data_IF_925506296052
#
_entry.id   IF_925506296052
#
_cell.length_a   1.000
_cell.length_b   1.000
_cell.length_c   1.000
_cell.angle_alpha   90.00
_cell.angle_beta   90.00
_cell.angle_gamma   90.00
#
_symmetry.space_group_name_H-M   'P 1'
#
loop_
_entity.id
_entity.type
_entity.pdbx_description
1 polymer ?
#
# COMPACT_ATOMS: atom_id res chain seq x y z
N UNK A 1 16.04 -2.02 0.00
CA UNK A 1 15.70 -3.45 1.12
C UNK A 1 14.11 -3.54 1.30
N UNK A 2 13.58 -4.71 1.35
CA UNK A 2 12.51 -5.63 1.23
C UNK A 2 12.37 -5.77 2.34
N UNK A 3 11.32 -5.85 2.70
CA UNK A 3 10.65 -6.59 4.17
C UNK A 3 9.60 -7.60 3.47
N UNK A 4 9.79 -9.21 4.52
CA UNK A 4 9.06 -9.95 4.02
C UNK A 4 8.18 -9.97 5.04
N UNK A 5 6.86 -10.26 5.17
CA UNK A 5 5.85 -10.21 6.03
C UNK A 5 4.71 -11.52 5.85
N UNK A 6 4.06 -12.26 6.40
CA UNK A 6 3.53 -13.30 6.55
C UNK A 6 2.17 -13.06 7.22
N UNK A 7 0.78 -12.98 6.21
CA UNK A 7 -0.46 -13.21 7.16
C UNK A 7 -1.04 -14.33 7.25
N UNK A 8 -0.84 -15.50 6.33
CA UNK A 8 -1.40 -16.60 6.40
C UNK A 8 -1.06 -17.31 8.02
N UNK A 9 -0.13 -17.27 7.88
CA UNK A 9 0.71 -17.57 9.73
C UNK A 9 0.12 -17.01 11.11
N UNK A 10 -0.16 -15.37 11.01
CA UNK A 10 -0.21 -14.89 12.02
C UNK A 10 -1.69 -13.94 12.18
N UNK A 11 -2.36 -13.77 11.06
CA UNK A 11 -3.55 -13.54 11.05
C UNK A 11 -4.67 -14.64 11.59
N UNK A 12 -5.59 -14.03 12.41
CA UNK A 12 -6.61 -14.87 12.72
C UNK A 12 -7.83 -15.53 11.70
N UNK A 13 -7.93 -16.73 12.06
CA UNK A 13 -8.77 -17.30 11.32
C UNK A 13 -10.38 -16.72 11.56
N UNK A 14 -11.35 -16.31 10.41
CA UNK A 14 -12.22 -15.95 10.79
C UNK A 14 -13.77 -16.78 11.47
N UNK A 15 -13.26 -18.34 11.23
CA UNK A 15 -14.19 -19.15 12.26
C UNK A 15 -14.16 -19.69 13.50
N UNK A 16 -15.47 -19.31 14.30
CA UNK A 16 -15.61 -19.16 15.43
C UNK A 16 -14.81 -17.82 16.14
N UNK A 17 -14.61 -17.21 15.18
CA UNK A 17 -14.04 -15.44 16.09
C UNK A 17 -15.31 -14.26 15.06
N UNK A 18 -15.82 -14.78 13.97
CA UNK A 18 -16.74 -14.10 13.82
C UNK A 18 -18.12 -14.69 13.44
N UNK A 19 -19.47 -14.27 13.68
CA UNK A 19 -20.65 -14.86 13.57
C UNK A 19 -20.42 -15.31 11.88
N UNK A 20 -20.72 -16.62 11.07
CA UNK A 20 -20.99 -17.09 10.05
C UNK A 20 -21.96 -16.10 9.31
N UNK A 21 -21.91 -14.93 8.68
CA UNK A 21 -22.49 -14.23 7.28
C UNK A 21 -22.72 -14.45 5.84
N UNK A 22 -22.10 -16.10 5.47
CA UNK A 22 -22.11 -16.57 4.43
C UNK A 22 -22.08 -17.89 4.59
N UNK A 23 -22.12 -18.64 2.78
CA UNK A 23 -21.36 -20.19 2.96
C UNK A 23 -20.38 -20.43 3.31
N UNK A 24 -19.60 -19.82 3.69
CA UNK A 24 -18.15 -19.98 4.28
C UNK A 24 -17.93 -19.24 5.68
N UNK A 25 -17.19 -19.68 6.26
CA UNK A 25 -16.70 -18.77 7.57
C UNK A 25 -16.18 -17.68 7.24
N UNK A 26 -15.04 -17.37 6.29
CA UNK A 26 -14.78 -16.29 5.37
C UNK A 26 -15.21 -15.54 4.40
N UNK A 27 -16.74 -15.76 3.95
CA UNK A 27 -17.78 -14.67 3.65
C UNK A 27 -18.44 -14.29 3.77
N UNK A 28 -18.57 -12.81 3.63
CA UNK A 28 -19.82 -11.84 4.12
C UNK A 28 -20.70 -11.59 3.05
N UNK A 29 -22.28 -12.27 2.65
CA UNK A 29 -22.58 -11.99 1.13
C UNK A 29 -23.93 -11.02 1.69
N UNK A 30 -24.21 -10.54 2.99
CA UNK A 30 -25.08 -9.51 2.92
C UNK A 30 -24.68 -7.82 3.06
N UNK A 31 -24.74 -6.99 2.11
CA UNK A 31 -24.55 -5.71 1.35
C UNK A 31 -24.83 -4.73 2.53
N UNK A 32 -25.68 -5.08 3.72
CA UNK A 32 -26.10 -3.98 4.26
C UNK A 32 -26.09 -4.54 5.71
N UNK A 33 -24.66 -5.35 6.37
CA UNK A 33 -24.09 -5.65 7.41
C UNK A 33 -23.06 -4.56 7.82
N UNK A 34 -22.96 -4.51 8.84
CA UNK A 34 -22.07 -3.32 9.67
C UNK A 34 -20.79 -3.87 9.87
N UNK A 35 -20.08 -3.27 8.78
CA UNK A 35 -18.49 -3.59 8.84
C UNK A 35 -17.50 -3.35 10.28
N UNK A 36 -18.11 -2.77 11.03
CA UNK A 36 -17.28 -2.92 12.04
C UNK A 36 -18.05 -3.97 13.15
N UNK A 37 -18.88 -4.72 13.08
CA UNK A 37 -19.73 -6.25 13.53
C UNK A 37 -18.57 -7.52 13.62
N UNK A 38 -17.33 -6.79 12.52
CA UNK A 38 -16.58 -8.02 12.15
C UNK A 38 -14.80 -7.62 12.62
N UNK A 39 -14.67 -5.92 13.07
CA UNK A 39 -13.39 -5.79 13.66
C UNK A 39 -13.18 -5.55 14.92
N UNK A 40 -13.41 -6.70 15.05
CA UNK A 40 -13.15 -7.32 17.00
C UNK A 40 -11.55 -7.17 17.40
N UNK A 41 -11.59 -7.07 18.55
CA UNK A 41 -10.37 -6.15 19.47
C UNK A 41 -9.68 -8.24 19.39
N UNK A 42 -10.08 -8.74 19.44
CA UNK A 42 -8.82 -10.46 19.68
C UNK A 42 -8.67 -10.51 18.13
N UNK A 43 -9.22 -10.15 17.06
CA UNK A 43 -8.64 -10.29 15.59
C UNK A 43 -7.42 -9.74 15.46
N UNK A 44 -6.45 -10.30 15.09
CA UNK A 44 -5.34 -10.02 13.90
C UNK A 44 -4.60 -10.16 12.90
N UNK A 45 -3.81 -9.32 12.83
CA UNK A 45 -3.80 -9.37 11.28
C UNK A 45 -1.96 -9.67 11.24
N UNK A 46 -1.28 -9.18 11.59
CA UNK A 46 0.38 -9.17 11.61
C UNK A 46 0.79 -9.68 12.82
N UNK A 47 -0.01 -9.37 13.81
CA UNK A 47 0.48 -9.30 15.70
C UNK A 47 1.40 -8.53 15.79
N UNK A 48 1.71 -8.44 16.74
CA UNK A 48 2.69 -7.50 17.44
C UNK A 48 4.00 -7.93 17.13
N UNK A 49 4.70 -8.95 16.78
CA UNK A 49 6.02 -9.00 16.21
C UNK A 49 6.80 -8.65 15.21
N UNK A 50 5.47 -8.95 14.15
CA UNK A 50 5.67 -8.20 12.49
C UNK A 50 5.46 -6.81 12.84
N UNK A 51 4.43 -6.11 13.42
CA UNK A 51 4.31 -5.03 13.58
C UNK A 51 5.40 -4.12 14.68
N UNK A 52 6.53 -4.79 15.25
CA UNK A 52 7.50 -4.17 15.69
C UNK A 52 8.89 -4.34 15.01
N UNK A 53 8.70 -5.41 14.02
CA UNK A 53 9.79 -5.47 12.95
C UNK A 53 9.54 -4.64 11.95
N UNK A 54 8.57 -4.27 11.22
CA UNK A 54 7.93 -2.98 10.40
C UNK A 54 8.48 -2.19 10.94
N UNK A 55 8.40 -1.85 12.40
CA UNK A 55 8.21 -0.49 12.83
C UNK A 55 9.81 -0.19 12.88
N UNK A 56 10.75 -1.18 13.57
CA UNK A 56 12.21 -0.96 13.30
C UNK A 56 13.14 -1.00 12.09
N UNK A 57 12.61 -1.85 11.27
CA UNK A 57 12.50 -1.61 9.72
C UNK A 57 12.65 -0.28 9.00
N UNK A 58 11.11 -0.03 9.29
CA UNK A 58 11.10 1.42 8.65
C UNK A 58 11.92 2.55 9.46
N UNK A 59 12.66 2.08 10.74
CA UNK A 59 13.36 4.05 11.00
C UNK A 59 14.77 3.31 10.38
N UNK A 60 15.19 2.10 10.28
CA UNK A 60 16.72 1.44 9.80
C UNK A 60 16.75 1.90 8.21
N UNK A 61 17.54 2.36 7.40
CA UNK A 61 17.67 2.59 6.10
C UNK A 61 19.11 2.66 5.48
N UNK A 62 20.01 1.89 6.38
CA UNK A 62 20.83 1.12 6.09
C UNK A 62 21.53 0.69 5.14
N UNK A 63 22.01 0.66 3.77
CA UNK A 63 21.94 0.28 2.53
C UNK A 63 20.80 0.04 1.74
N UNK A 64 20.00 0.99 2.38
CA UNK A 64 18.63 1.50 1.72
C UNK A 64 18.50 2.47 0.61
N UNK A 65 17.90 2.37 -0.81
CA UNK A 65 17.63 3.62 -1.25
C UNK A 65 16.19 3.69 -1.33
N UNK A 66 15.52 2.30 -1.10
CA UNK A 66 13.82 2.48 -1.55
C UNK A 66 13.66 1.12 -0.45
N UNK A 67 12.39 1.53 -0.23
CA UNK A 67 11.79 0.75 0.84
C UNK A 67 10.59 -0.48 0.14
N UNK A 68 10.29 -1.57 0.62
CA UNK A 68 9.51 -2.95 -0.44
C UNK A 68 8.95 -3.66 0.75
N UNK A 69 7.89 -4.08 0.71
CA UNK A 69 6.92 -4.75 1.39
C UNK A 69 6.18 -6.32 1.06
N UNK A 70 7.14 -7.29 0.60
CA UNK A 70 6.22 -8.24 0.39
C UNK A 70 5.55 -9.42 1.38
N UNK A 71 4.27 -9.86 0.95
CA UNK A 71 3.01 -10.71 1.68
C UNK A 71 2.53 -11.28 0.55
N UNK A 72 1.91 -12.55 1.07
CA UNK A 72 0.83 -13.02 0.72
C UNK A 72 -0.03 -12.34 -0.09
N UNK A 73 -0.91 -11.15 0.11
CA UNK A 73 -1.82 -10.76 -0.31
C UNK A 73 -2.32 -9.06 0.47
N UNK A 74 -2.49 -8.47 -0.27
CA UNK A 74 -2.90 -7.00 -0.40
C UNK A 74 -3.46 -6.48 0.66
N UNK A 75 -3.83 -5.17 1.34
CA UNK A 75 -4.24 -5.15 2.87
C UNK A 75 -5.65 -4.72 2.30
N UNK A 76 -6.22 -5.17 1.41
CA UNK A 76 -7.85 -5.13 1.19
C UNK A 76 -8.68 -5.94 0.79
N UNK A 77 -10.35 -5.66 0.41
CA UNK A 77 -10.27 -6.77 0.06
C UNK A 77 -10.93 -6.44 -1.99
N UNK A 78 -9.88 -7.02 -2.24
CA UNK A 78 -9.58 -6.32 -3.86
C UNK A 78 -10.25 -7.04 -5.04
N UNK A 79 -11.15 -7.89 -4.39
CA UNK A 79 -12.26 -8.81 -5.51
C UNK A 79 -13.31 -8.56 -4.93
N UNK A 80 -14.72 -8.96 -5.82
CA UNK A 80 -15.95 -8.69 -5.71
C UNK A 80 -17.13 -9.41 -6.29
N UNK A 81 -16.04 -10.62 -7.06
CA UNK A 81 -16.51 -12.15 -7.40
C UNK A 81 -15.21 -12.68 -7.92
N UNK A 82 -16.47 -14.22 -7.00
CA UNK A 82 -15.15 -15.06 -6.76
C UNK A 82 -15.45 -16.59 -7.45
N UNK A 83 -14.33 -16.80 -8.25
CA UNK A 83 -14.55 -18.48 -8.45
C UNK A 83 -15.42 -18.58 -10.31
N UNK A 84 -16.38 -18.24 -9.85
CA UNK A 84 -17.34 -17.92 -10.88
C UNK A 84 -17.80 -16.62 -11.53
N UNK A 85 -18.51 -16.21 -12.50
CA UNK A 85 -19.26 -15.32 -12.69
C UNK A 85 -20.39 -15.18 -11.95
N UNK A 86 -20.95 -14.15 -11.33
CA UNK A 86 -22.28 -14.25 -10.61
C UNK A 86 -21.85 -14.69 -8.66
N UNK A 87 -20.75 -15.30 -8.80
CA UNK A 87 -20.13 -15.62 -6.93
C UNK A 87 -19.33 -14.34 -6.44
N UNK A 88 -20.95 -13.18 -6.38
CA UNK A 88 -20.21 -12.34 -5.67
C UNK A 88 -20.36 -12.48 -4.25
N UNK A 89 -19.31 -11.45 -3.76
CA UNK A 89 -18.92 -11.62 -2.41
C UNK A 89 -18.93 -10.16 -1.91
N UNK A 90 -19.26 -9.71 -0.92
CA UNK A 90 -19.42 -8.45 -0.10
C UNK A 90 -18.50 -8.25 0.37
N UNK A 91 -17.58 -9.35 1.54
CA UNK A 91 -16.51 -8.78 1.76
C UNK A 91 -16.22 -10.59 2.39
N UNK A 92 -15.05 -10.47 1.70
CA UNK A 92 -13.91 -11.58 1.76
C UNK A 92 -12.58 -11.56 2.49
N UNK A 93 -13.33 -12.15 4.03
CA UNK A 93 -12.23 -11.96 5.55
C UNK A 93 -11.04 -12.53 5.61
N UNK A 94 -11.28 -13.69 4.29
CA UNK A 94 -9.97 -14.42 4.10
C UNK A 94 -8.44 -13.29 3.30
N UNK A 95 -8.83 -12.12 2.92
CA UNK A 95 -8.20 -10.82 2.54
C UNK A 95 -7.73 -10.25 3.18
N UNK A 96 -6.31 -9.22 2.98
CA UNK A 96 -5.66 -8.23 4.05
C UNK A 96 -6.73 -7.09 4.29
N UNK A 97 -8.01 -6.93 4.31
CA UNK A 97 -8.94 -5.77 4.39
C UNK A 97 -9.46 -6.26 5.93
N UNK A 98 -9.39 -7.60 6.21
CA UNK A 98 -9.60 -7.46 7.45
C UNK A 98 -8.79 -8.27 8.19
N UNK A 99 -8.31 -8.00 9.82
CA UNK A 99 -9.10 -7.04 10.77
C UNK A 99 -9.03 -5.53 10.13
N UNK A 100 -9.92 -4.57 10.22
CA UNK A 100 -9.82 -3.51 9.32
C UNK A 100 -8.53 -2.92 10.18
N UNK A 101 -8.79 -2.77 11.92
CA UNK A 101 -7.60 -2.42 12.76
C UNK A 101 -6.36 -3.18 12.65
N UNK A 102 -6.09 -4.34 12.18
CA UNK A 102 -4.99 -4.86 11.55
C UNK A 102 -4.47 -4.39 10.42
N UNK A 103 -5.28 -3.98 9.43
CA UNK A 103 -4.68 -3.72 8.01
C UNK A 103 -4.38 -2.35 8.28
N UNK A 104 -5.15 -1.38 9.33
CA UNK A 104 -4.84 0.33 9.33
C UNK A 104 -3.39 0.43 10.14
N UNK A 105 -2.96 -0.62 10.94
CA UNK A 105 -1.99 -0.78 11.74
C UNK A 105 -0.58 -1.26 10.80
N UNK A 106 -0.71 -2.49 10.02
CA UNK A 106 -0.06 -2.82 9.01
C UNK A 106 0.79 -1.38 7.73
N UNK A 107 -0.74 -0.97 6.93
CA UNK A 107 -0.15 0.16 5.76
C UNK A 107 0.21 1.73 6.75
N UNK A 108 -0.33 1.95 7.90
CA UNK A 108 0.52 2.73 8.94
C UNK A 108 2.10 2.76 9.54
N UNK A 109 2.13 1.35 9.34
CA UNK A 109 3.59 0.80 9.49
C UNK A 109 4.36 0.85 8.26
N UNK A 110 4.02 0.62 6.93
CA UNK A 110 4.77 0.75 5.73
C UNK A 110 4.57 2.41 5.29
N UNK A 111 3.41 3.14 5.98
CA UNK A 111 3.66 4.35 5.36
C UNK A 111 4.64 5.04 5.74
N UNK A 112 4.94 5.19 7.15
CA UNK A 112 5.79 5.75 7.80
C UNK A 112 7.65 5.39 7.28
N UNK A 113 7.53 4.10 6.52
CA UNK A 113 8.52 3.83 5.57
C UNK A 113 8.87 4.44 4.60
N UNK A 114 7.52 4.80 3.49
CA UNK A 114 7.85 5.33 2.17
C UNK A 114 7.81 3.97 1.40
N UNK A 115 6.89 2.84 1.69
CA UNK A 115 7.38 1.76 1.13
C UNK A 115 6.16 1.58 0.76
N UNK A 116 6.22 0.88 -0.84
CA UNK A 116 5.23 0.14 -1.58
C UNK A 116 4.80 -1.18 -1.21
N UNK A 117 4.23 -2.07 -1.78
CA UNK A 117 3.65 -3.32 -1.30
C UNK A 117 3.48 -4.16 -2.49
N UNK A 118 4.46 -5.10 -2.39
CA UNK A 118 4.21 -6.27 -3.66
C UNK A 118 3.64 -7.57 -3.14
N UNK A 119 2.93 -8.22 -3.33
CA UNK A 119 1.83 -9.47 -3.46
C UNK A 119 1.13 -9.79 -4.28
N UNK A 120 1.18 -11.45 -3.98
CA UNK A 120 -0.08 -11.82 -4.77
C UNK A 120 -1.49 -12.34 -4.30
N UNK A 121 -1.46 -13.95 -4.14
CA UNK A 121 -2.56 -14.98 -3.89
C UNK A 121 -4.40 -14.17 -4.44
N UNK A 122 -4.40 -13.01 -4.60
CA UNK A 122 -6.00 -12.56 -4.88
C UNK A 122 -6.25 -12.79 -6.60
N UNK A 123 -5.18 -13.48 -7.48
CA UNK A 123 -5.73 -14.16 -8.72
C UNK A 123 -6.02 -12.88 -9.27
N UNK A 124 -5.77 -11.95 -9.44
CA UNK A 124 -6.22 -10.72 -9.81
C UNK A 124 -5.34 -9.56 -10.06
N UNK A 125 -4.79 -9.15 -11.31
CA UNK A 125 -4.22 -8.03 -10.79
C UNK A 125 -4.30 -6.93 -10.58
N UNK A 126 -3.73 -6.30 -9.62
CA UNK A 126 -4.23 -4.91 -9.66
C UNK A 126 -3.06 -3.82 -9.10
N UNK A 127 -3.62 -2.73 -9.14
CA UNK A 127 -2.84 -1.61 -8.60
C UNK A 127 -3.88 -0.57 -7.82
N UNK A 128 -3.72 -0.87 -6.42
CA UNK A 128 -4.76 0.15 -5.32
C UNK A 128 -3.53 1.27 -4.80
N UNK A 129 -3.96 2.19 -4.83
CA UNK A 129 -3.52 3.14 -3.70
C UNK A 129 -4.05 3.04 -2.07
N UNK A 130 -3.45 2.91 -1.09
CA UNK A 130 -4.57 2.84 0.16
C UNK A 130 -4.63 3.98 1.04
N UNK A 131 -5.94 4.28 1.30
CA UNK A 131 -6.36 5.03 2.89
C UNK A 131 -6.61 4.87 3.87
N UNK A 132 -6.44 5.22 5.24
CA UNK A 132 -6.76 4.87 6.18
C UNK A 132 -7.58 6.37 6.53
N UNK A 133 -7.01 7.50 6.81
CA UNK A 133 -7.98 8.96 7.13
C UNK A 133 -8.70 9.26 6.42
N UNK A 134 -8.10 9.12 5.24
CA UNK A 134 -8.51 10.12 3.37
C UNK A 134 -8.01 8.88 2.44
N UNK A 135 -9.16 9.23 1.34
CA UNK A 135 -8.28 8.13 0.48
C UNK A 135 -6.99 8.63 -0.09
N UNK A 136 -5.99 7.65 -0.80
CA UNK A 136 -4.44 7.71 -1.25
C UNK A 136 -4.10 8.82 -0.29
N UNK A 137 -3.73 8.27 1.16
CA UNK A 137 -3.05 8.58 2.22
C UNK A 137 -1.88 7.80 2.98
N UNK A 138 -2.02 6.97 2.50
CA UNK A 138 -1.25 5.70 2.38
C UNK A 138 -0.06 5.29 1.13
N UNK A 139 -0.14 3.79 1.03
CA UNK A 139 0.97 3.37 0.28
C UNK A 139 0.23 2.58 -1.22
N UNK A 140 0.75 2.33 -2.24
CA UNK A 140 0.66 2.04 -3.03
C UNK A 140 0.72 0.12 -3.09
N UNK A 141 -0.23 -0.44 -3.05
CA UNK A 141 0.15 -1.96 -3.56
C UNK A 141 -0.18 -2.31 -5.35
N UNK A 142 0.91 -3.45 -5.53
CA UNK A 142 0.89 -4.45 -6.77
C UNK A 142 0.43 -5.77 -6.32
N UNK A 143 -0.89 -6.23 -6.46
CA UNK A 143 -0.79 -7.68 -6.38
C UNK A 143 -0.37 -8.16 -7.95
N UNK A 144 -0.25 -9.17 -8.21
CA UNK A 144 0.63 -9.52 -9.18
C UNK A 144 -0.80 -11.12 -9.61
N UNK A 145 -0.83 -11.31 -10.81
CA UNK A 145 -1.89 -12.19 -11.67
C UNK A 145 -1.00 -13.54 -11.12
N UNK A 146 -2.22 -14.81 -11.38
CA UNK A 146 -1.22 -15.61 -11.12
C UNK A 146 -0.77 -16.06 -12.13
N UNK A 147 0.60 -16.88 -12.63
CA UNK A 147 1.04 -17.66 -13.91
C UNK A 147 0.25 -18.42 -14.73
N UNK A 148 -1.12 -19.25 -13.68
CA UNK A 148 -2.04 -19.70 -14.40
C UNK A 148 -2.84 -19.69 -13.69
N UNK A 149 -4.16 -18.74 -13.89
CA UNK A 149 -5.41 -18.56 -13.46
C UNK A 149 -6.45 -19.46 -13.08
N UNK A 150 -6.64 -20.46 -12.57
CA UNK A 150 -7.57 -21.70 -12.52
C UNK A 150 -8.74 -21.18 -11.66
N UNK A 151 -8.70 -19.98 -11.25
CA UNK A 151 -9.68 -19.36 -9.87
C UNK A 151 -10.15 -17.99 -10.09
N UNK A 152 -10.92 -17.72 -10.27
CA UNK A 152 -10.83 -16.14 -11.16
C UNK A 152 -11.70 -15.20 -10.20
N UNK A 153 -11.11 -14.12 -10.30
CA UNK A 153 -11.59 -13.29 -9.43
C UNK A 153 -11.92 -11.93 -10.04
N UNK A 154 -12.56 -10.77 -9.60
CA UNK A 154 -13.15 -9.88 -9.99
C UNK A 154 -13.23 -8.61 -9.99
N UNK A 155 -12.61 -7.72 -9.77
CA UNK A 155 -12.72 -6.10 -9.24
C UNK A 155 -14.56 -5.36 -9.90
N UNK A 156 -15.33 -5.79 -9.73
CA UNK A 156 -16.97 -5.60 -9.85
C UNK A 156 -17.21 -4.04 -9.45
N UNK A 157 -17.16 -3.29 -8.77
CA UNK A 157 -17.76 -2.26 -7.59
C UNK A 157 -19.21 -2.11 -7.90
N UNK A 158 -20.13 -1.95 -7.33
CA UNK A 158 -21.59 -1.80 -7.60
C UNK A 158 -21.69 -0.42 -7.98
N UNK A 159 -20.88 0.43 -7.42
CA UNK A 159 -21.06 2.25 -7.74
C UNK A 159 -19.98 2.62 -8.49
N UNK A 160 -20.03 3.55 -9.20
CA UNK A 160 -18.61 4.25 -10.06
C UNK A 160 -17.63 4.47 -8.96
N UNK A 161 -16.02 4.56 -9.10
CA UNK A 161 -15.54 5.42 -8.06
C UNK A 161 -15.44 6.66 -8.37
N UNK A 162 -15.15 7.22 -7.09
CA UNK A 162 -14.98 8.87 -7.74
C UNK A 162 -13.97 8.97 -7.71
N UNK A 163 -13.55 10.63 -8.00
CA UNK A 163 -12.25 11.09 -8.08
C UNK A 163 -11.32 10.37 -9.52
N UNK A 164 -12.17 9.86 -10.47
CA UNK A 164 -11.58 9.69 -11.45
C UNK A 164 -11.13 10.69 -12.20
N UNK A 165 -10.21 10.29 -13.68
CA UNK A 165 -10.04 11.27 -14.57
C UNK A 165 -11.29 11.11 -15.33
N UNK A 166 -11.59 12.16 -16.13
CA UNK A 166 -12.49 12.36 -17.25
C UNK A 166 -12.07 11.20 -18.11
N UNK A 167 -13.08 9.75 -18.69
CA UNK A 167 -12.75 8.80 -19.52
C UNK A 167 -12.48 7.63 -18.78
N UNK A 168 -11.70 7.61 -17.61
CA UNK A 168 -11.32 6.16 -17.14
C UNK A 168 -12.41 5.27 -16.81
N UNK A 169 -12.52 4.15 -16.46
CA UNK A 169 -13.41 3.29 -16.40
C UNK A 169 -14.23 3.72 -15.18
N UNK A 170 -15.26 3.77 -15.14
CA UNK A 170 -16.03 3.63 -13.65
C UNK A 170 -15.76 2.61 -12.57
N UNK A 171 -14.93 1.60 -12.98
CA UNK A 171 -14.56 0.88 -11.71
C UNK A 171 -13.52 1.02 -11.30
N UNK A 172 -12.64 2.33 -11.62
CA UNK A 172 -11.26 3.14 -10.89
C UNK A 172 -11.81 3.69 -10.23
N UNK A 173 -10.95 4.35 -9.67
CA UNK A 173 -11.18 5.70 -8.84
C UNK A 173 -11.32 5.55 -7.25
N UNK A 174 -11.74 6.05 -6.23
CA UNK A 174 -12.49 5.92 -5.21
C UNK A 174 -13.22 5.22 -4.53
N UNK A 175 -13.67 3.80 -3.86
CA UNK A 175 -14.15 3.31 -3.67
C UNK A 175 -13.95 2.86 -1.90
N UNK A 176 -15.10 2.56 -1.39
CA UNK A 176 -14.84 1.38 0.08
C UNK A 176 -15.12 -0.32 -0.75
N UNK A 177 -14.09 -0.99 0.17
CA UNK A 177 -14.18 -2.29 0.12
C UNK A 177 -15.49 -2.66 1.00
N UNK A 178 -15.82 -3.91 0.66
CA UNK A 178 -16.88 -4.67 1.90
C UNK A 178 -16.49 -4.46 3.15
N UNK A 179 -15.05 -3.80 4.06
CA UNK A 179 -14.97 -3.39 4.96
C UNK A 179 -14.61 -2.02 5.34
N UNK A 180 -15.76 -1.05 4.44
CA UNK A 180 -15.23 0.14 4.62
C UNK A 180 -13.86 0.69 4.13
N UNK A 181 -12.84 -0.42 4.08
CA UNK A 181 -11.32 0.41 3.97
C UNK A 181 -11.49 1.77 2.90
N UNK A 182 -10.79 2.43 2.82
CA UNK A 182 -11.01 3.35 1.85
C UNK A 182 -9.55 3.07 0.85
N UNK A 183 -9.93 2.81 -0.58
CA UNK A 183 -8.47 2.52 -1.41
C UNK A 183 -9.42 3.09 -2.65
N UNK A 184 -8.44 3.21 -3.36
CA UNK A 184 -8.19 3.69 -5.07
C UNK A 184 -7.59 2.80 -5.78
N UNK A 185 -8.91 2.23 -7.01
CA UNK A 185 -8.78 1.73 -7.91
C UNK A 185 -7.51 2.28 -9.23
N UNK A 186 -6.80 1.90 -9.08
CA UNK A 186 -5.76 2.22 -10.35
C UNK A 186 -5.53 1.48 -11.79
N UNK A 187 -5.31 0.30 -11.01
CA UNK A 187 -5.61 -0.48 -12.75
C UNK A 187 -5.62 -1.84 -11.82
N UNK A 188 -6.52 -2.71 -12.87
CA UNK A 188 -7.15 -4.01 -12.56
C UNK A 188 -7.12 -4.46 -13.96
N UNK A 189 -6.88 -5.77 -13.92
CA UNK A 189 -6.79 -6.87 -14.90
C UNK A 189 -8.27 -7.91 -14.39
N UNK A 190 -9.42 -7.21 -14.68
CA UNK A 190 -10.27 -8.25 -14.39
C UNK A 190 -10.40 -9.40 -15.94
N UNK A 191 -10.76 -10.64 -15.69
CA UNK A 191 -10.48 -11.58 -17.17
C UNK A 191 -11.99 -11.21 -17.90
N UNK A 192 -12.26 -11.27 -18.89
CA UNK A 192 -13.10 -11.27 -19.92
C UNK A 192 -14.41 -11.82 -19.75
N UNK A 193 -15.49 -11.94 -19.76
CA UNK A 193 -16.78 -12.92 -19.18
C UNK A 193 -16.43 -14.20 -20.38
N UNK A 194 -16.26 -14.29 -21.83
CA UNK A 194 -16.02 -15.02 -22.42
C UNK A 194 -15.18 -16.79 -21.29
N UNK A 195 -15.68 -17.96 -21.88
CA UNK A 195 -14.67 -18.80 -21.70
C UNK A 195 -13.51 -18.76 -22.60
N UNK A 196 -12.22 -19.25 -22.25
CA UNK A 196 -11.10 -19.42 -23.28
C UNK A 196 -9.83 -19.80 -22.50
N UNK A 197 -9.39 -20.13 -23.24
CA UNK A 197 -7.69 -21.09 -22.62
C UNK A 197 -7.64 -22.48 -22.37
N UNK A 198 -6.86 -23.07 -22.45
CA UNK A 198 -6.35 -24.47 -22.17
C UNK A 198 -5.94 -24.10 -20.48
N UNK A 199 -5.21 -25.04 -19.14
CA UNK A 199 -5.01 -24.81 -17.66
C UNK A 199 -3.75 -23.77 -17.83
N UNK A 200 -3.29 -23.64 -18.86
CA UNK A 200 -1.74 -22.48 -18.39
C UNK A 200 -2.33 -21.00 -19.43
N UNK A 201 -2.98 -21.20 -20.43
CA UNK A 201 -3.63 -20.31 -21.15
C UNK A 201 -4.64 -19.34 -20.69
N UNK A 202 -5.15 -19.32 -19.20
CA UNK A 202 -6.68 -19.12 -18.62
C UNK A 202 -6.72 -17.70 -19.11
N UNK A 203 -7.50 -17.06 -18.50
CA UNK A 203 -7.55 -16.07 -18.54
C UNK A 203 -6.90 -14.55 -17.53
N UNK A 204 -7.11 -13.38 -17.49
CA UNK A 204 -5.90 -12.80 -16.71
C UNK A 204 -4.81 -13.62 -15.66
N UNK A 205 -4.31 -14.03 -16.77
CA UNK A 205 -3.01 -14.52 -16.46
C UNK A 205 -2.14 -14.09 -16.38
N UNK A 206 -1.03 -14.03 -16.12
CA UNK A 206 0.21 -13.75 -16.10
C UNK A 206 1.65 -13.34 -14.77
N UNK A 207 2.33 -12.38 -15.03
CA UNK A 207 3.73 -11.89 -14.11
C UNK A 207 3.23 -10.68 -13.88
N UNK A 208 3.76 -10.17 -12.61
CA UNK A 208 4.06 -8.34 -12.40
C UNK A 208 5.43 -8.40 -12.55
N UNK A 209 6.22 -7.45 -12.91
CA UNK A 209 7.61 -7.00 -12.97
C UNK A 209 7.26 -5.38 -12.13
N UNK A 210 8.45 -5.08 -11.01
CA UNK A 210 8.73 -3.73 -10.56
C UNK A 210 9.47 -3.46 -10.96
N UNK A 211 9.88 -2.08 -11.81
CA UNK A 211 11.07 -1.46 -12.12
C UNK A 211 11.08 -0.20 -10.54
N UNK A 212 12.59 -0.03 -10.34
CA UNK A 212 12.90 1.04 -9.67
C UNK A 212 13.82 1.49 -9.90
N UNK A 213 13.71 2.69 -10.35
CA UNK A 213 14.84 3.80 -10.66
C UNK A 213 15.34 4.66 -9.03
N UNK A 214 16.53 3.80 -8.91
CA UNK A 214 17.34 4.47 -7.58
C UNK A 214 17.41 5.92 -7.62
N UNK A 215 17.82 6.35 -8.89
CA UNK A 215 18.16 8.15 -8.98
C UNK A 215 17.02 8.73 -9.09
N UNK A 216 16.16 8.97 -9.89
CA UNK A 216 14.25 9.05 -9.54
C UNK A 216 13.58 9.02 -8.44
N UNK A 217 14.38 8.10 -7.63
CA UNK A 217 13.16 7.32 -6.84
C UNK A 217 11.70 7.00 -7.44
N UNK A 218 11.26 6.94 -8.77
CA UNK A 218 10.48 6.59 -9.02
C UNK A 218 10.16 5.53 -9.05
N UNK A 219 9.14 4.17 -9.06
CA UNK A 219 8.59 3.36 -9.60
C UNK A 219 7.77 2.24 -10.28
N UNK A 220 7.72 1.41 -11.34
CA UNK A 220 7.21 0.99 -12.46
C UNK A 220 6.35 0.08 -12.01
N UNK A 221 5.26 -0.59 -12.30
CA UNK A 221 4.57 -1.42 -11.72
C UNK A 221 4.14 -1.92 -13.36
N UNK A 222 4.38 -2.91 -13.80
CA UNK A 222 4.01 -3.59 -14.86
C UNK A 222 3.34 -4.98 -14.88
N UNK A 223 2.11 -5.05 -15.98
CA UNK A 223 1.87 -6.53 -15.25
C UNK A 223 1.68 -7.09 -16.72
N UNK A 224 2.14 -8.28 -17.12
CA UNK A 224 1.98 -8.88 -18.77
C UNK A 224 1.25 -10.05 -18.73
N UNK A 225 0.11 -10.26 -19.60
CA UNK A 225 0.13 -11.15 -19.92
C UNK A 225 0.58 -12.45 -20.74
N UNK A 226 0.04 -13.37 -19.71
CA UNK A 226 0.78 -14.74 -19.55
C UNK A 226 1.32 -14.89 -21.05
N UNK A 227 0.38 -14.83 -22.16
CA UNK A 227 0.45 -15.52 -23.98
C UNK A 227 1.14 -14.45 -24.52
N UNK A 228 1.64 -13.42 -23.87
CA UNK A 228 2.48 -12.26 -24.92
C UNK A 228 3.89 -12.92 -24.95
N UNK A 229 4.48 -12.52 -26.27
CA UNK A 229 6.00 -12.56 -26.32
C UNK A 229 6.12 -10.98 -26.12
N UNK A 230 6.82 -10.79 -25.00
CA UNK A 230 7.17 -9.20 -24.28
C UNK A 230 8.50 -8.87 -24.95
N UNK A 231 9.11 -9.66 -25.94
CA UNK A 231 10.12 -9.13 -26.76
C UNK A 231 9.66 -8.28 -28.05
N UNK A 232 8.51 -8.46 -28.37
CA UNK A 232 7.77 -8.34 -29.80
C UNK A 232 7.68 -6.75 -29.70
N UNK A 233 7.94 -5.73 -30.91
CA UNK A 233 7.48 -4.46 -30.79
C UNK A 233 6.59 -4.00 -30.50
N UNK A 234 5.46 -4.73 -30.57
CA UNK A 234 4.24 -4.17 -30.50
C UNK A 234 3.36 -4.80 -29.02
N UNK A 235 4.20 -5.44 -28.08
CA UNK A 235 3.91 -6.15 -26.75
C UNK A 235 3.10 -5.40 -26.04
N UNK A 236 1.83 -5.54 -25.19
CA UNK A 236 1.55 -4.43 -24.37
C UNK A 236 1.07 -5.09 -23.22
N UNK A 237 1.85 -4.82 -22.05
CA UNK A 237 1.24 -5.23 -20.76
C UNK A 237 -0.54 -5.01 -20.72
N UNK A 238 -0.98 -5.40 -19.46
CA UNK A 238 -2.21 -5.58 -19.66
C UNK A 238 -2.88 -3.65 -19.37
N UNK A 239 -3.68 -3.58 -19.37
CA UNK A 239 -4.64 -2.12 -19.26
C UNK A 239 -4.54 -1.53 -18.45
N UNK A 240 -4.03 0.06 -18.01
CA UNK A 240 -3.58 0.91 -16.56
C UNK A 240 -2.43 0.21 -16.22
N UNK A 241 -1.43 -0.80 -17.04
CA UNK A 241 -0.30 -0.99 -17.15
C UNK A 241 0.56 -0.17 -18.00
N UNK A 242 1.96 0.17 -18.07
CA UNK A 242 2.98 0.31 -16.77
C UNK A 242 2.35 1.48 -16.16
N UNK A 243 2.44 1.83 -14.83
CA UNK A 243 1.72 2.68 -13.46
C UNK A 243 3.16 3.17 -12.81
N UNK A 244 3.50 4.29 -13.14
CA UNK A 244 4.84 5.14 -12.10
C UNK A 244 4.22 5.88 -11.21
N UNK A 245 4.61 5.92 -10.27
CA UNK A 245 4.55 7.10 -9.30
C UNK A 245 5.95 7.17 -8.07
N UNK A 246 6.12 8.00 -7.59
CA UNK A 246 7.38 8.55 -6.97
C UNK A 246 7.24 7.96 -5.49
N UNK A 247 8.37 7.44 -5.00
CA UNK A 247 8.52 6.97 -3.45
C UNK A 247 7.37 7.79 -2.52
N UNK A 248 7.10 9.23 -2.66
CA UNK A 248 7.09 10.12 -1.85
C UNK A 248 5.49 9.99 -1.60
N UNK A 249 4.88 9.51 -2.84
CA UNK A 249 3.50 9.05 -3.14
C UNK A 249 3.24 8.17 -1.62
N UNK A 250 3.92 7.32 -1.57
CA UNK A 250 3.13 6.61 -0.48
C UNK A 250 3.50 6.79 0.95
N UNK A 251 3.59 8.08 0.99
CA UNK A 251 3.08 8.61 2.17
C UNK A 251 2.12 10.16 2.07
N UNK A 252 0.78 9.60 1.39
CA UNK A 252 -0.17 10.87 0.42
C UNK A 252 -0.91 11.41 1.56
N UNK A 253 -0.26 11.59 2.90
CA UNK A 253 -1.24 12.73 3.84
C UNK A 253 -1.09 13.80 3.95
N UNK A 254 -2.20 14.72 3.79
CA UNK A 254 -1.71 15.85 3.60
C UNK A 254 -1.12 17.05 5.01
N UNK A 255 0.13 17.78 4.69
CA UNK A 255 0.79 18.51 5.53
C UNK A 255 0.00 19.47 6.50
N UNK A 256 -0.36 19.01 7.62
CA UNK A 256 -1.19 20.61 8.85
C UNK A 256 -0.30 21.57 8.75
N UNK A 257 1.12 21.29 8.46
CA UNK A 257 2.07 21.82 8.62
C UNK A 257 3.83 21.49 8.15
N UNK A 258 4.45 22.30 8.33
CA UNK A 258 6.08 21.66 7.83
C UNK A 258 7.46 22.25 8.67
N UNK A 259 7.94 21.37 8.99
CA UNK A 259 9.30 21.96 9.67
C UNK A 259 10.20 23.33 8.82
N UNK A 260 11.05 23.68 9.20
CA UNK A 260 12.31 24.58 8.52
C UNK A 260 12.66 23.82 7.48
N UNK A 261 13.02 23.83 6.22
CA UNK A 261 14.07 23.54 5.37
C UNK A 261 15.24 22.78 5.97
N UNK A 262 15.48 21.39 5.95
CA UNK A 262 17.01 20.99 6.01
C UNK A 262 17.83 21.64 5.05
N UNK A 263 19.05 21.80 5.19
CA UNK A 263 20.09 22.62 3.98
C UNK A 263 21.14 21.05 4.93
N UNK A 264 21.67 20.12 3.88
CA UNK A 264 22.46 18.93 4.52
C UNK A 264 23.49 19.14 3.59
N UNK A 265 24.71 18.81 4.21
CA UNK A 265 26.56 19.18 3.86
C UNK A 265 26.71 17.74 2.90
N UNK A 266 26.04 16.55 3.20
CA UNK A 266 25.95 15.26 2.40
C UNK A 266 24.86 15.25 1.27
N UNK A 267 24.49 14.63 0.22
CA UNK A 267 23.07 13.97 -0.19
C UNK A 267 22.68 12.91 0.15
N UNK A 268 22.06 12.55 -0.27
CA UNK A 268 21.11 11.15 0.12
C UNK A 268 20.53 10.80 1.62
N UNK A 269 20.68 11.92 2.46
CA UNK A 269 20.52 11.68 4.06
C UNK A 269 19.77 11.15 4.35
N UNK A 270 19.50 10.31 5.58
CA UNK A 270 18.35 9.70 6.16
C UNK A 270 17.85 11.14 7.10
N UNK A 271 16.40 11.07 6.97
CA UNK A 271 15.97 12.03 7.86
C UNK A 271 14.92 11.15 8.35
N UNK A 272 14.68 11.01 9.90
CA UNK A 272 13.51 10.92 10.77
C UNK A 272 12.75 12.15 11.07
N UNK A 273 11.70 11.86 11.48
CA UNK A 273 10.88 13.00 11.85
C UNK A 273 10.07 12.58 13.09
N UNK A 274 10.32 13.00 14.23
CA UNK A 274 9.59 12.38 15.72
C UNK A 274 8.79 13.66 16.58
N UNK A 275 7.47 12.96 16.62
CA UNK A 275 6.88 14.30 17.44
C UNK A 275 7.04 14.33 18.84
N UNK A 276 7.58 15.35 19.26
CA UNK A 276 8.03 15.75 20.71
C UNK A 276 6.84 15.44 21.53
N UNK A 277 5.47 15.68 21.47
CA UNK A 277 4.88 15.32 22.64
C UNK A 277 4.68 13.58 22.49
N UNK A 278 4.76 13.06 21.65
CA UNK A 278 4.59 11.22 22.02
C UNK A 278 5.38 10.69 21.86
N UNK A 279 6.59 10.89 21.66
CA UNK A 279 7.92 10.71 20.69
C UNK A 279 7.67 9.78 19.78
N UNK A 280 6.48 9.63 19.05
CA UNK A 280 6.06 8.80 17.60
C UNK A 280 6.87 9.15 16.56
N UNK A 281 7.46 8.10 16.14
CA UNK A 281 8.33 8.39 14.49
C UNK A 281 6.78 8.77 13.86
N UNK A 282 6.93 9.80 13.29
CA UNK A 282 6.20 10.28 12.24
C UNK A 282 6.35 9.59 10.96
N UNK A 283 7.93 9.59 10.73
CA UNK A 283 8.28 9.03 9.42
C UNK A 283 9.70 8.78 9.40
N UNK A 284 10.37 8.07 8.36
CA UNK A 284 11.79 8.17 8.19
C UNK A 284 12.03 8.07 6.93
N UNK A 285 12.60 8.81 6.19
CA UNK A 285 13.24 8.45 5.19
C UNK A 285 14.58 9.11 4.26
N UNK A 286 14.96 8.19 3.52
CA UNK A 286 16.41 8.34 2.24
C UNK A 286 15.85 9.69 1.76
N UNK A 287 16.24 11.24 1.61
CA UNK A 287 15.71 11.77 0.89
C UNK A 287 16.43 12.01 -0.06
N UNK A 288 16.32 12.60 -1.59
CA UNK A 288 16.84 13.17 -2.70
C UNK A 288 17.66 14.46 -2.60
N UNK A 289 19.11 14.57 -2.72
CA UNK A 289 20.16 15.73 -2.83
C UNK A 289 20.25 15.92 -1.49
N UNK A 290 20.30 17.23 -1.18
CA UNK A 290 20.89 18.07 -0.23
C UNK A 290 19.91 18.67 0.45
N UNK A 291 18.44 18.94 0.20
CA UNK A 291 17.57 19.54 0.53
C UNK A 291 16.57 18.86 0.68
N UNK A 292 15.72 19.39 2.22
CA UNK A 292 14.37 18.58 2.24
C UNK A 292 14.01 19.50 3.28
N UNK A 293 12.28 19.95 3.07
CA UNK A 293 11.12 20.17 3.99
C UNK A 293 10.75 19.16 4.35
N UNK A 294 10.60 18.64 5.65
CA UNK A 294 9.72 17.75 6.40
C UNK A 294 8.46 18.39 6.48
N UNK A 295 7.43 17.64 6.39
CA UNK A 295 5.76 18.02 6.13
C UNK A 295 5.65 16.83 7.71
N UNK A 296 4.72 17.81 8.16
CA UNK A 296 4.10 17.07 9.62
C UNK A 296 2.17 17.28 9.67
N UNK A 297 1.54 16.52 10.18
CA UNK A 297 0.37 16.15 10.54
C UNK A 297 -0.21 17.13 11.67
N UNK A 298 0.67 17.79 12.53
CA UNK A 298 0.52 18.48 13.68
C UNK A 298 1.01 19.60 13.66
N UNK A 299 -0.04 20.62 14.47
CA UNK A 299 1.11 21.65 15.31
C UNK A 299 1.86 21.01 16.36
N UNK A 300 3.03 22.02 16.42
CA UNK A 300 3.95 21.88 17.83
C UNK A 300 5.50 21.47 17.02
N UNK A 301 6.13 20.88 18.22
CA UNK A 301 7.82 20.95 18.32
C UNK A 301 7.84 19.50 18.20
N UNK A 302 8.96 19.38 17.15
CA UNK A 302 9.67 17.94 16.82
C UNK A 302 11.00 17.80 16.65
N UNK A 303 11.60 16.53 16.89
CA UNK A 303 12.93 15.89 17.25
C UNK A 303 13.28 15.68 15.94
N UNK A 304 14.08 16.56 14.42
CA UNK A 304 14.67 15.39 13.55
C UNK A 304 15.69 15.39 13.88
N UNK A 305 16.23 13.98 13.57
CA UNK A 305 17.16 13.02 13.02
C UNK A 305 17.51 13.24 11.87
N UNK A 306 19.08 13.68 11.13
CA UNK A 306 19.53 13.56 10.04
C UNK A 306 20.78 12.83 9.64
N UNK A 307 21.40 12.04 9.21
CA UNK A 307 21.70 11.16 8.82
C UNK A 307 21.90 9.87 9.73
N UNK A 308 23.16 9.01 9.37
CA UNK A 308 23.34 7.48 10.36
C UNK A 308 24.67 7.35 11.06
N UNK A 309 24.12 6.37 11.54
CA UNK A 309 25.74 5.76 12.55
C UNK A 309 26.19 7.11 13.69
N UNK A 310 27.75 7.07 13.32
CA UNK A 310 28.18 8.17 14.03
C UNK A 310 28.42 9.51 13.25
N UNK A 311 27.74 9.58 12.62
CA UNK A 311 27.56 10.91 11.68
C UNK A 311 26.01 11.44 12.09
N UNK A 312 25.44 10.91 12.43
CA UNK A 312 23.69 11.30 13.00
C UNK A 312 23.50 12.69 13.69
N UNK A 313 22.97 13.66 13.32
CA UNK A 313 22.59 14.67 13.94
C UNK A 313 21.23 14.68 14.59
N UNK A 314 21.12 15.47 15.48
CA UNK A 314 20.09 15.33 16.00
C UNK A 314 19.44 16.94 16.20
N UNK A 315 17.98 17.72 15.82
CA UNK A 315 17.95 19.14 15.99
C UNK A 315 16.76 18.96 17.12
N UNK A 316 16.49 19.22 18.04
CA UNK A 316 15.10 18.58 19.14
C UNK A 316 14.40 20.20 19.11
N UNK A 317 13.40 20.13 19.32
CA UNK A 317 12.22 21.44 19.43
C UNK A 317 12.19 22.06 18.51
N UNK A 318 12.73 21.37 17.37
CA UNK A 318 11.74 21.93 15.66
C UNK A 318 10.81 22.13 15.87
N UNK A 319 9.92 23.45 15.61
CA UNK A 319 8.69 23.83 15.67
C UNK A 319 8.10 24.02 14.46
N UNK A 320 6.93 23.15 14.31
CA UNK A 320 6.23 23.60 13.11
C UNK A 320 5.20 24.80 12.61
N UNK A 321 5.56 25.41 11.59
CA UNK A 321 5.42 26.80 10.56
C UNK A 321 4.50 26.79 9.75
N UNK A 322 3.29 27.21 9.51
CA UNK A 322 2.52 27.10 8.05
C UNK A 322 3.95 27.99 6.66
N UNK A 323 4.12 28.93 7.28
CA UNK A 323 4.84 30.04 7.04
C UNK A 323 6.27 29.79 6.18
N UNK A 324 6.52 29.57 5.45
CA UNK A 324 7.99 29.13 4.83
C UNK A 324 9.01 30.35 5.37
N UNK A 325 10.26 29.55 4.91
CA UNK A 325 11.33 30.69 4.75
C UNK A 325 12.43 30.44 6.04
N UNK A 326 12.68 29.31 6.95
CA UNK A 326 13.85 29.29 7.86
C UNK A 326 14.37 28.20 7.43
N UNK A 327 15.55 27.94 7.06
CA UNK A 327 16.19 27.13 6.87
C UNK A 327 17.16 26.45 8.28
N UNK A 328 17.68 25.42 8.09
CA UNK A 328 18.51 25.15 8.86
C UNK A 328 19.60 23.90 8.06
N UNK A 329 20.90 24.32 8.49
CA UNK A 329 22.23 24.06 8.19
C UNK A 329 22.53 22.82 8.67
N UNK A 330 22.74 21.56 8.30
CA UNK A 330 23.20 20.28 9.04
C UNK A 330 24.41 19.82 8.72
N UNK A 331 25.50 19.69 9.42
CA UNK A 331 26.66 19.57 8.99
C UNK A 331 27.20 18.07 9.73
N UNK A 332 27.20 17.30 8.32
CA UNK A 332 27.40 16.00 8.34
C UNK A 332 28.80 15.48 8.40
#
# INVERSE_FOLDING_TARGET
SFAIIEDRKFKTGPAGMIPKQGPRPDHIRNPDYDPKSVDVPQARLLGERQLKFLDEWGKDWTDADVKVALSQTIFCGGAHIHGRVGGRLHADLDSNGWPQAGRNRAIAALRKAYAFHFAGDQHLATVFHHGIDEWRDSIYSFCVPSIANLYLRWWKPLEPGKNRKPGEDPILGDHLDGFHNKLTAIAVANPTPEKGGDKLSTRAAGFGVVRIDKKTRDVTFVCWPRNVDVSAKDAKPYPGWPFTFNQLDNYGRKAVAHLPTLEISKPDQVVQVIEDKSGAVVYTLRIKGRTFRPKVFAKGAYTVRVGEGSALKTLKGVKASAIGGVTLKVKL
#
